data_IF_366028596188
#
_entry.id   IF_366028596188
#
_cell.length_a   1.000
_cell.length_b   1.000
_cell.length_c   1.000
_cell.angle_alpha   90.00
_cell.angle_beta   90.00
_cell.angle_gamma   90.00
#
_symmetry.space_group_name_H-M   'P 1'
#
loop_
_entity.id
_entity.type
_entity.pdbx_description
1 polymer ?
#
# COMPACT_ATOMS: atom_id res chain seq x y z
N UNK A 1 -14.25 -29.86 6.21
CA UNK A 1 -14.54 -29.55 5.06
C UNK A 1 -13.28 -28.41 5.03
N UNK A 2 -12.06 -28.44 3.61
CA UNK A 2 -11.05 -27.40 3.98
C UNK A 2 -11.81 -26.35 2.62
N UNK A 3 -11.71 -25.16 3.39
CA UNK A 3 -12.39 -24.03 2.62
C UNK A 3 -10.91 -23.47 1.67
N UNK A 4 -9.48 -23.69 1.76
CA UNK A 4 -8.83 -23.49 1.32
C UNK A 4 -9.18 -24.20 -0.21
N UNK A 5 -9.57 -25.15 -0.30
CA UNK A 5 -9.46 -26.20 -1.58
C UNK A 5 -10.90 -26.58 -2.22
N UNK A 6 -11.65 -25.78 -1.67
CA UNK A 6 -13.39 -25.61 -2.23
C UNK A 6 -13.60 -24.23 -2.17
N UNK A 7 -14.60 -24.11 -3.22
CA UNK A 7 -15.31 -22.93 -2.99
C UNK A 7 -16.69 -23.31 -2.25
N UNK A 8 -16.48 -22.33 -1.14
CA UNK A 8 -18.14 -22.14 -0.04
C UNK A 8 -19.51 -22.21 -0.71
N UNK A 9 -19.58 -21.44 -2.08
CA UNK A 9 -20.77 -21.18 -2.93
C UNK A 9 -21.10 -22.77 -3.57
N UNK A 10 -20.35 -23.55 -3.83
CA UNK A 10 -20.30 -25.17 -4.30
C UNK A 10 -20.67 -25.68 -3.10
N UNK A 11 -20.53 -25.66 -1.86
CA UNK A 11 -20.55 -26.54 -0.57
C UNK A 11 -22.12 -26.34 -0.13
N UNK A 12 -22.97 -25.07 -0.40
CA UNK A 12 -24.00 -24.70 -0.31
C UNK A 12 -25.21 -25.27 -1.30
N UNK A 13 -25.75 -25.49 -0.57
CA UNK A 13 -27.32 -26.08 -1.12
C UNK A 13 -28.09 -25.04 -1.89
N UNK A 14 -27.89 -25.12 -3.21
CA UNK A 14 -28.46 -23.90 -3.71
C UNK A 14 -29.84 -22.57 -3.17
N UNK A 15 -30.71 -23.73 -2.70
CA UNK A 15 -31.57 -23.13 -1.91
C UNK A 15 -31.29 -21.88 -0.88
N UNK A 16 -30.22 -22.58 -0.41
CA UNK A 16 -29.93 -21.63 1.14
C UNK A 16 -29.14 -20.65 0.40
N UNK A 17 -27.96 -20.51 -0.88
CA UNK A 17 -27.46 -20.36 -1.48
C UNK A 17 -28.50 -18.68 -1.86
N UNK A 18 -29.55 -19.11 -2.26
CA UNK A 18 -30.33 -18.02 -2.80
C UNK A 18 -30.68 -17.66 -1.93
N UNK A 19 -31.24 -17.54 -0.39
CA UNK A 19 -32.29 -17.46 0.64
C UNK A 19 -30.48 -16.55 1.18
N UNK A 20 -29.81 -16.46 1.11
CA UNK A 20 -28.68 -15.96 2.00
C UNK A 20 -28.51 -14.64 0.85
N UNK A 21 -28.22 -15.25 -0.24
CA UNK A 21 -28.03 -13.65 -1.19
C UNK A 21 -29.02 -12.64 -1.51
N UNK A 22 -30.59 -13.08 -1.49
CA UNK A 22 -31.82 -12.26 -1.17
C UNK A 22 -31.59 -11.63 0.00
N UNK A 23 -31.42 -12.52 1.04
CA UNK A 23 -30.70 -11.25 2.35
C UNK A 23 -29.90 -10.31 2.45
N UNK A 24 -28.70 -10.95 1.99
CA UNK A 24 -27.55 -10.03 1.95
C UNK A 24 -27.87 -8.55 0.79
N UNK A 25 -28.80 -8.80 -0.19
CA UNK A 25 -29.27 -7.76 -1.06
C UNK A 25 -29.78 -6.53 -0.52
N UNK A 26 -31.12 -7.10 0.61
CA UNK A 26 -32.10 -6.81 1.23
C UNK A 26 -31.10 -5.61 2.30
N UNK A 27 -30.82 -6.24 3.03
CA UNK A 27 -29.37 -5.22 3.61
C UNK A 27 -28.46 -4.66 2.71
N UNK A 28 -27.89 -4.33 2.29
CA UNK A 28 -27.12 -3.61 1.19
C UNK A 28 -28.25 -2.71 0.26
N UNK A 29 -29.28 -3.08 0.10
CA UNK A 29 -30.25 -2.39 -0.51
C UNK A 29 -30.73 -0.89 0.52
N UNK A 30 -30.83 -1.50 1.73
CA UNK A 30 -31.40 -1.04 2.64
C UNK A 30 -30.72 0.17 3.60
N UNK A 31 -29.42 -0.27 3.45
CA UNK A 31 -28.06 0.20 3.95
C UNK A 31 -28.15 1.37 3.13
N UNK A 32 -27.92 1.12 1.35
CA UNK A 32 -27.74 2.51 0.74
C UNK A 32 -28.82 3.62 0.19
N UNK A 33 -29.88 2.81 1.06
CA UNK A 33 -31.20 4.00 0.78
C UNK A 33 -31.08 4.65 2.08
N UNK A 34 -30.74 4.82 2.95
CA UNK A 34 -30.52 5.24 4.41
C UNK A 34 -29.32 5.74 5.06
N UNK A 35 -28.11 5.52 3.96
CA UNK A 35 -26.93 5.93 4.49
C UNK A 35 -26.52 7.08 3.95
N UNK A 36 -26.83 7.95 3.88
CA UNK A 36 -25.65 9.42 3.19
C UNK A 36 -24.38 8.57 2.75
N UNK A 37 -24.10 8.81 1.56
CA UNK A 37 -22.42 8.25 1.06
C UNK A 37 -22.06 9.25 2.06
N UNK A 38 -20.87 8.92 2.39
CA UNK A 38 -19.51 9.54 3.04
C UNK A 38 -18.52 10.85 2.18
N UNK A 39 -18.32 11.52 2.65
CA UNK A 39 -17.07 12.34 1.84
C UNK A 39 -16.31 11.68 0.71
N UNK A 40 -16.39 12.24 -0.38
CA UNK A 40 -14.85 11.35 -0.79
C UNK A 40 -15.41 10.31 -1.12
N UNK A 41 -16.27 9.48 -0.85
CA UNK A 41 -17.09 8.71 -1.34
C UNK A 41 -16.97 7.68 -2.56
N UNK A 42 -16.89 7.98 -3.89
CA UNK A 42 -16.45 8.25 -5.69
C UNK A 42 -15.03 8.05 -5.55
N UNK A 43 -13.71 9.11 -4.87
CA UNK A 43 -12.71 8.80 -4.24
C UNK A 43 -12.30 7.35 -3.70
N UNK A 44 -12.65 7.16 -2.52
CA UNK A 44 -12.15 5.80 -2.24
C UNK A 44 -12.99 4.64 -3.02
N UNK A 45 -13.90 4.77 -3.70
CA UNK A 45 -14.27 3.68 -4.48
C UNK A 45 -13.22 3.25 -5.91
N UNK A 46 -13.19 3.93 -6.47
CA UNK A 46 -11.57 4.57 -7.79
C UNK A 46 -11.07 3.95 -6.98
N UNK A 47 -10.46 4.16 -5.81
CA UNK A 47 -9.00 3.59 -4.96
C UNK A 47 -9.08 2.07 -4.53
N UNK A 48 -10.59 1.91 -4.60
CA UNK A 48 -10.64 0.10 -4.33
C UNK A 48 -10.88 -0.33 -5.78
N UNK A 49 -11.43 -0.12 -6.52
CA UNK A 49 -11.23 -0.45 -8.40
C UNK A 49 -9.69 -1.02 -7.98
N UNK A 50 -8.89 0.00 -8.41
CA UNK A 50 -7.66 0.38 -8.62
C UNK A 50 -6.63 -1.32 -7.94
N UNK A 51 -7.00 -0.69 -6.52
CA UNK A 51 -6.31 -1.96 -5.28
C UNK A 51 -6.96 -3.58 -5.84
N UNK A 52 -8.49 -3.78 -6.69
CA UNK A 52 -8.60 -5.29 -6.85
C UNK A 52 -7.88 -5.32 -8.43
N UNK A 53 -8.00 -4.40 -8.97
CA UNK A 53 -6.96 -4.34 -10.32
C UNK A 53 -4.76 -4.81 -9.93
N UNK A 54 -4.91 -4.46 -8.92
CA UNK A 54 -3.51 -4.74 -8.23
C UNK A 54 -3.21 -6.01 -7.81
N UNK A 55 -4.34 -6.55 -7.03
CA UNK A 55 -4.59 -7.67 -6.35
C UNK A 55 -4.73 -9.17 -7.49
N UNK A 56 -4.72 -8.70 -8.35
CA UNK A 56 -4.66 -9.92 -9.78
C UNK A 56 -3.76 -9.95 -10.20
N UNK A 57 -2.82 -9.32 -9.91
CA UNK A 57 -1.23 -9.28 -10.76
C UNK A 57 -0.51 -10.09 -9.83
N UNK A 58 0.44 -11.17 -10.42
CA UNK A 58 1.42 -11.56 -9.93
C UNK A 58 2.60 -10.65 -9.91
N UNK A 59 3.62 -10.52 -8.65
CA UNK A 59 4.70 -10.12 -8.46
C UNK A 59 5.75 -11.22 -8.68
N UNK A 60 6.39 -10.40 -10.23
CA UNK A 60 7.46 -11.48 -10.63
C UNK A 60 9.08 -11.56 -9.95
N UNK A 61 9.18 -12.64 -9.04
CA UNK A 61 9.93 -12.48 -7.95
C UNK A 61 10.96 -13.54 -8.44
N UNK A 62 12.78 -12.91 -8.46
CA UNK A 62 13.82 -13.90 -8.48
C UNK A 62 14.00 -14.19 -7.14
N UNK A 63 13.51 -15.64 -7.04
CA UNK A 63 13.46 -16.62 -6.15
C UNK A 63 15.02 -17.08 -5.90
N UNK A 64 16.27 -17.04 -7.24
CA UNK A 64 17.72 -17.54 -6.77
C UNK A 64 18.23 -16.43 -6.40
N UNK A 65 17.79 -14.72 -6.70
CA UNK A 65 18.53 -14.13 -5.94
C UNK A 65 17.62 -13.69 -4.33
N UNK A 66 16.87 -14.14 -3.95
CA UNK A 66 16.67 -14.12 -2.73
C UNK A 66 17.76 -14.79 -1.76
N UNK A 67 17.34 -16.45 -2.68
CA UNK A 67 18.40 -17.68 -1.73
C UNK A 67 19.52 -17.14 -0.99
N UNK A 68 20.10 -16.39 -1.72
CA UNK A 68 21.59 -15.46 -1.45
C UNK A 68 21.64 -14.57 -0.17
N UNK A 69 20.24 -14.76 -0.07
CA UNK A 69 20.52 -13.89 1.41
C UNK A 69 19.82 -14.45 2.45
N UNK A 70 19.42 -16.03 2.39
CA UNK A 70 18.88 -17.09 3.53
C UNK A 70 20.14 -16.99 4.18
N UNK A 71 21.53 -17.13 4.31
CA UNK A 71 22.62 -16.74 4.90
C UNK A 71 22.94 -15.84 5.75
N UNK A 72 22.17 -14.88 5.42
CA UNK A 72 22.68 -13.16 5.94
C UNK A 72 21.41 -12.90 7.11
N UNK A 73 22.66 -12.77 7.97
CA UNK A 73 21.82 -13.09 9.68
C UNK A 73 20.93 -11.41 9.37
N UNK A 74 21.25 -10.33 9.02
CA UNK A 74 19.90 -9.51 8.51
C UNK A 74 18.75 -9.80 7.97
N UNK A 75 18.89 -10.40 6.57
CA UNK A 75 18.13 -10.37 5.57
C UNK A 75 16.95 -11.79 5.68
N UNK A 76 17.61 -13.25 6.30
CA UNK A 76 17.51 -14.64 6.03
C UNK A 76 15.57 -13.93 6.45
N UNK A 77 15.13 -13.69 8.05
CA UNK A 77 13.67 -14.21 8.33
C UNK A 77 13.40 -13.52 6.58
N UNK A 78 13.53 -11.92 6.33
CA UNK A 78 12.63 -11.07 5.41
C UNK A 78 12.60 -11.97 3.74
N UNK A 79 14.03 -12.62 3.51
CA UNK A 79 13.82 -13.13 2.26
C UNK A 79 12.83 -14.32 2.22
N UNK A 80 12.83 -15.38 3.71
CA UNK A 80 12.22 -16.52 4.06
C UNK A 80 11.12 -15.96 3.99
N UNK A 81 10.33 -14.86 4.60
CA UNK A 81 9.13 -14.44 4.30
C UNK A 81 8.31 -14.28 3.00
N UNK A 82 9.44 -13.36 2.40
CA UNK A 82 9.08 -13.59 1.05
C UNK A 82 8.77 -14.52 0.08
N UNK A 83 9.92 -15.87 0.31
CA UNK A 83 10.04 -16.88 -0.50
C UNK A 83 8.78 -17.82 -0.10
N UNK A 84 7.87 -17.46 0.94
CA UNK A 84 6.67 -18.39 1.67
C UNK A 84 5.67 -17.57 1.21
N UNK A 85 5.64 -16.24 0.70
CA UNK A 85 4.60 -15.27 0.89
C UNK A 85 3.92 -15.82 -0.30
N UNK A 86 2.56 -15.50 -1.03
CA UNK A 86 1.50 -15.30 -2.28
C UNK A 86 2.06 -14.45 -2.74
N UNK A 87 2.28 -14.34 -4.33
CA UNK A 87 3.04 -13.69 -4.91
C UNK A 87 2.07 -12.50 -5.42
N UNK A 88 1.09 -11.95 -4.72
CA UNK A 88 0.21 -11.52 -4.94
C UNK A 88 -0.04 -9.92 -3.99
N UNK A 89 0.06 -8.68 -4.13
CA UNK A 89 -0.02 -7.58 -3.61
C UNK A 89 -1.34 -7.23 -3.10
N UNK A 90 -1.68 -7.45 -1.57
CA UNK A 90 -3.05 -7.63 -1.43
C UNK A 90 -3.16 -5.91 -0.37
N UNK A 91 -3.85 -4.57 -0.50
CA UNK A 91 -3.79 -3.50 0.26
C UNK A 91 -5.06 -3.23 1.07
N UNK A 92 -4.71 -2.96 2.52
CA UNK A 92 -5.73 -2.53 3.27
C UNK A 92 -5.60 -0.92 2.96
N UNK A 93 -7.59 -0.69 2.42
CA UNK A 93 -7.42 0.57 2.35
C UNK A 93 -7.44 1.57 3.38
N UNK A 94 -8.03 1.03 4.71
CA UNK A 94 -8.38 1.60 6.04
C UNK A 94 -7.82 0.93 6.68
N UNK A 95 -6.84 0.61 6.58
CA UNK A 95 -5.56 -0.68 7.84
C UNK A 95 -5.10 0.17 8.56
N UNK A 96 -4.60 1.77 8.32
CA UNK A 96 -3.75 2.74 9.41
C UNK A 96 -5.08 3.79 9.81
N UNK A 97 -4.30 4.56 10.76
CA UNK A 97 -5.03 5.53 11.13
C UNK A 97 -4.76 7.04 10.76
N UNK A 98 -3.84 6.78 9.52
CA UNK A 98 -3.60 8.06 8.97
C UNK A 98 -3.66 7.68 7.53
N UNK A 99 -4.86 7.00 7.44
CA UNK A 99 -4.80 6.62 5.88
C UNK A 99 -4.13 6.27 4.67
N UNK A 100 -3.00 5.86 4.86
CA UNK A 100 -1.81 5.10 4.20
C UNK A 100 -2.62 3.82 4.36
N UNK A 101 -2.28 3.08 3.13
CA UNK A 101 -2.48 1.80 2.51
C UNK A 101 -1.30 0.82 3.51
N UNK A 102 -1.90 -0.58 3.99
CA UNK A 102 -0.75 -1.40 4.38
C UNK A 102 -1.24 -2.57 3.99
N UNK A 103 -0.12 -3.36 3.80
CA UNK A 103 -0.46 -4.82 3.09
C UNK A 103 -1.54 -5.78 4.03
N UNK A 104 -1.91 -6.46 3.33
CA UNK A 104 -3.14 -7.45 3.99
C UNK A 104 -1.66 -8.62 5.01
N UNK A 105 -2.52 -9.68 5.50
CA UNK A 105 -1.61 -10.66 5.99
C UNK A 105 -1.59 -11.73 5.06
N UNK A 106 -0.19 -12.36 5.06
CA UNK A 106 -0.39 -13.33 4.10
C UNK A 106 -0.13 -12.54 2.52
N UNK A 107 0.12 -11.56 2.02
CA UNK A 107 0.12 -11.00 1.00
C UNK A 107 1.62 -10.75 1.40
N UNK A 108 2.12 -10.31 -0.35
CA UNK A 108 3.47 -10.16 -0.56
C UNK A 108 3.83 -9.00 0.39
N UNK A 109 4.93 -8.06 1.04
CA UNK A 109 5.12 -7.10 1.66
C UNK A 109 5.77 -6.36 0.71
N UNK A 110 5.38 -5.66 -0.19
CA UNK A 110 5.63 -4.57 -0.74
C UNK A 110 6.09 -3.68 -0.14
N UNK A 111 5.48 -2.86 0.41
CA UNK A 111 5.49 -1.79 1.77
C UNK A 111 6.84 -1.85 2.43
N UNK A 112 6.89 -2.94 2.93
CA UNK A 112 8.35 -3.10 3.90
C UNK A 112 9.42 -4.27 3.45
N UNK A 113 9.73 -4.10 2.30
CA UNK A 113 10.17 -4.83 1.61
C UNK A 113 12.19 -3.94 1.54
N UNK A 114 12.93 -4.53 2.16
CA UNK A 114 14.09 -3.47 2.58
C UNK A 114 14.73 -3.55 0.52
N UNK A 115 15.39 -2.47 0.83
CA UNK A 115 15.93 -1.94 -0.40
C UNK A 115 16.96 -2.70 -1.00
N UNK A 116 17.93 -3.77 -0.13
CA UNK A 116 18.49 -4.52 -1.16
C UNK A 116 18.24 -6.18 -1.80
N UNK A 117 17.16 -6.11 -1.08
CA UNK A 117 15.75 -7.14 -1.51
C UNK A 117 14.86 -6.77 -2.88
N UNK A 118 14.78 -5.47 -3.38
CA UNK A 118 14.20 -5.04 -4.11
C UNK A 118 14.10 -5.02 -5.22
N UNK A 119 15.87 -5.06 -5.95
CA UNK A 119 16.54 -6.15 -7.12
C UNK A 119 15.38 -7.60 -6.97
N UNK A 120 15.13 -8.01 -5.78
CA UNK A 120 14.40 -9.76 -6.51
C UNK A 120 13.28 -9.52 -7.23
N UNK A 121 12.51 -7.96 -7.33
CA UNK A 121 11.43 -8.12 -8.33
C UNK A 121 12.12 -7.87 -9.70
N UNK A 122 11.15 -8.72 -10.83
CA UNK A 122 11.65 -8.38 -11.99
C UNK A 122 10.52 -7.81 -12.86
N UNK A 123 10.49 -7.06 -13.86
CA UNK A 123 9.73 -6.42 -14.75
C UNK A 123 8.84 -8.21 -15.35
N UNK A 124 7.58 -7.70 -16.08
CA UNK A 124 7.04 -8.26 -16.82
C UNK A 124 7.56 -8.25 -17.94
N UNK A 125 7.80 -6.46 -18.06
CA UNK A 125 8.37 -6.08 -19.18
C UNK A 125 9.56 -5.91 -19.21
N UNK A 126 10.02 -4.92 -20.21
CA UNK A 126 11.54 -4.22 -20.35
C UNK A 126 11.89 -3.73 -19.08
N UNK A 127 11.06 -2.94 -18.14
CA UNK A 127 11.78 -2.26 -16.88
C UNK A 127 10.42 -1.88 -15.85
N UNK A 128 10.74 -1.56 -14.87
CA UNK A 128 10.02 -0.45 -13.91
C UNK A 128 10.43 0.65 -14.05
N UNK A 129 9.18 1.21 -13.60
CA UNK A 129 8.68 2.82 -13.83
C UNK A 129 8.41 3.05 -11.77
N UNK A 130 9.64 3.47 -11.19
CA UNK A 130 9.35 3.83 -9.92
C UNK A 130 8.80 6.11 -9.94
N UNK A 131 8.04 6.16 -9.26
CA UNK A 131 7.12 7.40 -9.09
C UNK A 131 7.04 7.26 -7.31
N UNK A 132 7.46 8.23 -7.00
CA UNK A 132 7.56 9.02 -5.91
C UNK A 132 7.78 10.78 -5.85
N UNK A 133 6.43 10.96 -5.08
CA UNK A 133 6.49 12.48 -5.16
C UNK A 133 7.68 13.24 -4.07
N UNK A 134 8.46 14.16 -4.19
CA UNK A 134 9.36 14.79 -3.77
C UNK A 134 8.51 15.68 -2.40
N UNK A 135 8.61 15.16 -0.94
CA UNK A 135 8.16 15.63 0.09
C UNK A 135 6.53 15.39 0.06
N UNK A 136 5.85 14.82 -0.12
CA UNK A 136 4.26 14.59 -0.48
C UNK A 136 3.59 15.55 0.61
N UNK A 137 4.15 15.63 1.86
CA UNK A 137 3.59 15.83 3.14
C UNK A 137 4.01 17.28 3.79
N UNK A 138 5.24 17.81 3.24
CA UNK A 138 5.46 19.21 3.11
C UNK A 138 4.55 20.12 2.19
N UNK A 139 4.52 19.37 0.67
CA UNK A 139 3.99 20.10 -0.16
C UNK A 139 2.58 19.98 0.13
N UNK A 140 1.79 18.89 0.41
CA UNK A 140 0.46 19.18 0.95
C UNK A 140 0.08 20.30 2.09
N UNK A 141 1.20 20.56 3.05
CA UNK A 141 1.23 21.35 3.67
C UNK A 141 1.41 22.86 3.36
N UNK A 142 1.93 23.05 2.31
CA UNK A 142 2.53 24.57 1.99
C UNK A 142 0.95 24.40 0.80
N UNK A 143 0.36 22.90 0.21
CA UNK A 143 -0.88 24.07 -0.24
C UNK A 143 -2.16 24.25 0.54
N UNK A 144 -2.23 23.87 1.66
CA UNK A 144 -3.30 24.14 2.64
C UNK A 144 -2.92 25.53 3.21
N UNK A 145 -1.79 25.72 3.44
CA UNK A 145 -1.22 27.15 3.57
C UNK A 145 -1.42 28.20 2.59
N UNK A 146 -1.80 27.59 0.96
CA UNK A 146 -1.78 28.69 0.39
C UNK A 146 -0.74 29.28 0.23
N UNK A 147 1.17 28.09 0.53
CA UNK A 147 2.00 29.08 -0.16
C UNK A 147 2.31 28.85 -1.45
N UNK A 148 3.21 29.19 -1.56
CA UNK A 148 3.92 28.68 -3.30
C UNK A 148 4.75 27.32 -2.93
N UNK A 149 4.75 26.70 -4.35
CA UNK A 149 5.18 25.50 -4.07
C UNK A 149 6.68 25.40 -4.70
N UNK A 150 7.67 24.85 -3.97
CA UNK A 150 8.86 25.48 -4.13
C UNK A 150 8.84 24.35 -5.77
N UNK A 151 9.99 25.03 -6.55
CA UNK A 151 10.35 24.16 -7.66
C UNK A 151 11.81 23.24 -8.00
N UNK A 152 12.33 23.34 -6.68
CA UNK A 152 13.40 22.64 -5.97
C UNK A 152 12.89 21.13 -5.00
N UNK A 153 13.89 20.33 -5.06
CA UNK A 153 13.87 19.44 -3.77
C UNK A 153 13.11 20.36 -2.18
N UNK A 154 12.04 19.56 -1.84
CA UNK A 154 11.81 20.37 -0.56
C UNK A 154 12.38 20.36 0.34
N UNK A 155 13.09 19.44 0.72
CA UNK A 155 14.34 19.30 1.92
C UNK A 155 15.00 20.01 1.42
N UNK A 156 15.56 20.26 0.46
CA UNK A 156 16.33 21.13 -0.03
C UNK A 156 16.45 22.82 0.51
N UNK A 157 14.82 23.17 -0.15
CA UNK A 157 14.44 24.56 0.30
C UNK A 157 14.39 24.64 1.59
N UNK A 158 13.73 23.88 2.47
CA UNK A 158 13.52 23.55 3.97
C UNK A 158 14.90 24.00 4.68
N UNK A 159 15.78 22.99 4.13
CA UNK A 159 16.97 23.81 4.24
C UNK A 159 18.17 25.20 4.04
N UNK A 160 17.71 25.37 3.18
CA UNK A 160 17.90 27.01 3.18
C UNK A 160 17.13 27.88 3.48
N UNK A 161 16.01 27.17 3.89
CA UNK A 161 14.49 28.74 4.00
C UNK A 161 14.22 28.64 5.83
N UNK A 162 14.25 27.53 5.97
CA UNK A 162 14.28 27.51 7.71
C UNK A 162 15.10 26.95 8.46
N UNK A 163 16.00 26.01 8.01
CA UNK A 163 17.10 26.19 8.82
C UNK A 163 18.52 26.44 8.87
N UNK A 164 18.49 27.76 7.87
CA UNK A 164 19.53 28.69 7.33
C UNK A 164 21.21 27.89 7.28
N UNK A 165 20.68 26.99 6.77
CA UNK A 165 21.58 25.70 6.29
C UNK A 165 22.92 25.56 7.36
N UNK A 166 22.48 25.74 8.78
CA UNK A 166 22.71 24.84 9.93
C UNK A 166 22.64 23.42 10.09
N UNK A 167 22.14 22.73 9.14
CA UNK A 167 22.18 21.53 9.22
C UNK A 167 22.20 20.89 8.08
N UNK A 168 22.85 19.85 7.79
CA UNK A 168 22.77 19.22 6.68
C UNK A 168 21.67 18.40 6.74
N UNK A 169 21.12 17.82 5.17
CA UNK A 169 19.74 17.81 4.78
C UNK A 169 18.95 16.57 5.02
N UNK A 170 19.93 15.19 5.72
CA UNK A 170 19.20 14.25 6.61
C UNK A 170 19.29 14.71 7.79
N UNK A 171 19.53 15.75 8.79
CA UNK A 171 18.78 16.21 9.96
C UNK A 171 18.24 16.94 9.51
N UNK A 172 17.99 17.68 8.77
CA UNK A 172 16.85 19.11 8.59
C UNK A 172 16.09 18.28 8.26
N UNK A 173 15.78 17.05 7.45
CA UNK A 173 14.39 16.34 7.25
C UNK A 173 14.08 15.50 8.45
N UNK A 174 14.67 15.06 9.23
CA UNK A 174 14.36 14.55 10.74
C UNK A 174 13.90 15.54 11.40
N UNK A 175 14.66 16.74 11.58
CA UNK A 175 14.07 17.89 12.27
C UNK A 175 12.80 18.55 11.68
N UNK A 176 12.53 18.61 10.82
CA UNK A 176 11.04 19.46 10.26
C UNK A 176 10.04 17.70 10.57
N UNK A 177 10.28 16.48 10.10
CA UNK A 177 9.39 15.56 10.91
C UNK A 177 9.17 15.68 12.46
N UNK A 178 10.02 15.38 13.00
CA UNK A 178 9.97 15.41 14.20
C UNK A 178 8.55 16.87 14.81
N UNK A 179 9.09 17.60 13.90
CA UNK A 179 8.72 18.98 14.55
C UNK A 179 6.82 18.73 13.94
N UNK A 180 6.48 18.34 12.75
CA UNK A 180 5.70 17.67 12.12
C UNK A 180 4.52 16.86 12.46
N UNK A 181 4.87 15.71 13.68
CA UNK A 181 4.12 14.97 14.10
C UNK A 181 4.60 15.03 15.57
#
# INVERSE_FOLDING_TARGET
INLEQNCFYDLVPQRFLIELCEVRNKITQHVLEKIEKPKRYEFYKQVRIMLGEIEQHQVNIDKRFLKSFLNDSKFHRVAETIMSAAPFVRYNQFGTKTGRLSCASGAFPILTLPKALKSSLQPTNDFYLELDFNGAEIRVLLGLLGLEQPPQDIHQWNLENIFDNELDRPAAKEAFFAWLY
#
